data_IF_442807905908
#
_entry.id   IF_442807905908
#
_cell.length_a   1.000
_cell.length_b   1.000
_cell.length_c   1.000
_cell.angle_alpha   90.00
_cell.angle_beta   90.00
_cell.angle_gamma   90.00
#
_symmetry.space_group_name_H-M   'P 1'
#
loop_
_entity.id
_entity.type
_entity.pdbx_description
1 polymer ?
#
# COMPACT_ATOMS: atom_id res chain seq x y z
N UNK A 1 -54.11 36.21 -61.41
CA UNK A 1 -54.35 35.49 -59.75
C UNK A 1 -53.52 34.28 -59.68
N UNK A 2 -52.29 34.52 -58.57
CA UNK A 2 -50.86 34.13 -58.54
C UNK A 2 -50.78 32.33 -58.42
N UNK A 3 -50.02 31.61 -58.58
CA UNK A 3 -49.63 30.53 -58.98
C UNK A 3 -48.79 30.54 -57.11
N UNK A 4 -49.68 29.27 -56.28
CA UNK A 4 -49.40 28.74 -55.27
C UNK A 4 -48.28 27.21 -55.43
N UNK A 5 -46.55 27.88 -55.30
CA UNK A 5 -45.59 26.84 -54.87
C UNK A 5 -45.45 26.50 -53.49
N UNK A 6 -45.68 24.85 -53.42
CA UNK A 6 -45.43 24.36 -52.35
C UNK A 6 -43.80 24.68 -51.78
N UNK A 7 -43.17 24.85 -50.78
CA UNK A 7 -41.66 24.56 -50.16
C UNK A 7 -41.87 23.66 -50.02
N UNK A 8 -41.36 22.25 -49.90
CA UNK A 8 -41.18 21.40 -49.25
C UNK A 8 -39.75 21.82 -48.10
N UNK A 9 -40.12 21.95 -46.94
CA UNK A 9 -38.95 22.05 -46.00
C UNK A 9 -38.87 20.90 -45.45
N UNK A 10 -37.49 20.63 -46.31
CA UNK A 10 -36.55 19.13 -45.72
C UNK A 10 -35.73 19.55 -44.59
N UNK A 11 -35.91 19.46 -43.61
CA UNK A 11 -34.93 19.54 -42.12
C UNK A 11 -34.59 18.49 -42.48
N UNK A 12 -33.17 18.76 -42.49
CA UNK A 12 -31.97 17.68 -42.27
C UNK A 12 -31.31 17.76 -41.16
N UNK A 13 -32.24 16.76 -40.19
CA UNK A 13 -31.56 16.46 -38.87
C UNK A 13 -30.12 15.98 -38.84
N UNK A 14 -29.01 17.32 -38.69
CA UNK A 14 -27.81 16.73 -38.07
C UNK A 14 -27.86 16.01 -37.15
N UNK A 15 -27.47 14.77 -36.90
CA UNK A 15 -27.64 13.77 -35.80
C UNK A 15 -26.23 14.10 -35.67
N UNK A 16 -26.16 15.27 -34.35
CA UNK A 16 -24.78 15.26 -33.72
C UNK A 16 -24.39 14.27 -32.92
N UNK A 17 -23.17 13.25 -33.37
CA UNK A 17 -22.47 12.15 -32.65
C UNK A 17 -21.73 12.93 -31.92
N UNK A 18 -21.82 13.31 -31.40
CA UNK A 18 -20.85 13.59 -29.86
C UNK A 18 -19.93 12.59 -29.76
N UNK A 19 -18.49 12.60 -29.64
CA UNK A 19 -17.53 11.50 -29.25
C UNK A 19 -18.06 11.41 -28.18
N UNK A 20 -18.74 10.13 -27.83
CA UNK A 20 -18.98 9.58 -26.29
C UNK A 20 -17.89 9.05 -25.85
N UNK A 21 -17.21 9.82 -24.86
CA UNK A 21 -16.42 9.29 -24.05
C UNK A 21 -16.39 7.84 -23.96
N UNK A 22 -15.07 7.39 -23.98
CA UNK A 22 -14.90 5.79 -23.53
C UNK A 22 -15.12 5.66 -22.24
N UNK A 23 -15.09 6.54 -21.32
CA UNK A 23 -15.40 6.70 -19.99
C UNK A 23 -17.19 7.02 -20.05
N UNK A 24 -17.36 6.17 -19.31
CA UNK A 24 -18.68 6.00 -18.62
C UNK A 24 -18.92 6.40 -17.60
N UNK A 25 -20.19 6.36 -16.36
CA UNK A 25 -20.09 6.87 -15.24
C UNK A 25 -19.45 6.07 -14.35
N UNK A 26 -18.91 6.77 -13.49
CA UNK A 26 -18.64 6.00 -12.18
C UNK A 26 -19.60 4.75 -11.52
N UNK A 27 -18.98 3.83 -11.25
CA UNK A 27 -19.74 2.65 -10.32
C UNK A 27 -18.75 2.97 -9.45
N UNK A 28 -19.45 3.61 -8.00
CA UNK A 28 -18.46 3.58 -7.03
C UNK A 28 -18.65 2.55 -5.87
N UNK A 29 -19.51 1.50 -6.19
CA UNK A 29 -19.51 -0.06 -5.68
C UNK A 29 -17.88 -0.89 -6.02
N UNK A 30 -18.23 -0.69 -7.60
CA UNK A 30 -16.92 -1.46 -7.95
C UNK A 30 -15.57 -0.52 -7.66
N UNK A 31 -15.66 0.65 -7.65
CA UNK A 31 -14.09 0.76 -7.41
C UNK A 31 -13.68 1.05 -6.06
N UNK A 32 -14.37 0.49 -4.76
CA UNK A 32 -13.43 -0.20 -3.95
C UNK A 32 -12.90 -1.24 -3.52
N UNK A 33 -12.89 -2.12 -4.74
CA UNK A 33 -12.14 -3.22 -5.39
C UNK A 33 -10.24 -2.85 -5.24
N UNK A 34 -9.82 -3.26 -3.76
CA UNK A 34 -8.57 -3.31 -4.13
C UNK A 34 -7.67 -4.10 -4.43
N UNK A 35 -6.61 -4.27 -4.60
CA UNK A 35 -5.50 -5.02 -4.83
C UNK A 35 -3.89 -5.11 -3.86
N UNK A 36 -3.68 -6.50 -3.53
CA UNK A 36 -2.42 -5.88 -2.69
C UNK A 36 -1.30 -6.94 -4.02
N UNK A 37 -0.12 -6.66 -3.80
CA UNK A 37 1.21 -6.30 -4.55
C UNK A 37 2.17 -7.89 -3.86
N UNK A 38 2.65 -8.22 -4.02
CA UNK A 38 3.49 -9.18 -2.87
C UNK A 38 4.68 -8.50 -2.03
N UNK A 39 4.38 -7.37 -2.38
CA UNK A 39 5.27 -6.10 -0.86
C UNK A 39 4.30 -6.63 -0.01
N UNK A 40 2.86 -6.51 -0.13
CA UNK A 40 2.05 -5.99 0.60
C UNK A 40 1.70 -4.50 0.29
N UNK A 41 1.76 -3.59 -0.43
CA UNK A 41 0.84 -2.78 -1.05
C UNK A 41 -0.42 -2.46 -1.51
N UNK A 42 -1.04 -1.59 -0.72
CA UNK A 42 -2.24 -1.53 -1.41
C UNK A 42 -2.62 -0.45 -2.23
N UNK A 43 -3.24 -0.49 -3.19
CA UNK A 43 -3.84 -0.05 -4.47
C UNK A 43 -5.11 -0.60 -5.01
N UNK A 44 -5.87 0.76 -5.94
CA UNK A 44 -7.37 0.33 -6.39
C UNK A 44 -6.67 -0.73 -7.95
N UNK A 45 -7.71 -1.65 -7.73
CA UNK A 45 -7.45 -2.81 -8.87
C UNK A 45 -7.24 -2.15 -10.04
N UNK A 46 -8.03 -1.27 -10.56
CA UNK A 46 -7.91 -0.55 -11.93
C UNK A 46 -6.38 0.04 -12.01
N UNK A 47 -6.17 0.71 -10.58
CA UNK A 47 -4.33 1.61 -10.62
C UNK A 47 -3.49 -0.15 -10.76
N UNK A 48 -3.75 -0.73 -9.90
CA UNK A 48 -2.52 -1.79 -9.71
C UNK A 48 -2.66 -2.60 -11.39
N UNK A 49 -3.57 -3.18 -12.22
CA UNK A 49 -3.85 -3.10 -13.44
C UNK A 49 -2.23 -2.61 -14.09
N UNK A 50 -2.60 -1.14 -13.94
CA UNK A 50 -2.09 -0.03 -14.83
C UNK A 50 -0.18 -0.34 -14.01
N UNK A 51 -0.29 -0.45 -13.18
CA UNK A 51 1.36 -1.04 -12.90
C UNK A 51 2.25 -2.67 -13.19
N UNK A 52 1.00 -3.45 -13.31
CA UNK A 52 1.31 -5.09 -13.61
C UNK A 52 2.19 -5.09 -14.52
N UNK A 53 2.56 -4.32 -15.45
CA UNK A 53 2.92 -4.46 -16.47
C UNK A 53 4.74 -3.38 -16.95
N UNK A 54 4.73 -2.98 -15.15
CA UNK A 54 5.64 -1.66 -16.18
C UNK A 54 7.29 -1.45 -14.77
N UNK A 55 6.81 -2.83 -14.19
CA UNK A 55 7.39 -2.00 -12.92
C UNK A 55 7.63 -1.47 -11.83
N UNK A 56 6.41 -1.79 -11.45
CA UNK A 56 5.85 -0.50 -10.54
C UNK A 56 5.20 0.53 -10.82
N UNK A 57 4.48 0.84 -12.27
CA UNK A 57 4.62 2.34 -13.36
C UNK A 57 5.48 3.07 -13.26
N UNK A 58 6.90 2.78 -13.37
CA UNK A 58 7.95 3.92 -14.32
C UNK A 58 7.51 4.15 -14.98
N UNK A 59 7.08 3.29 -16.15
CA UNK A 59 7.25 2.93 -17.34
C UNK A 59 6.93 4.64 -17.92
N UNK A 60 5.98 5.35 -17.25
CA UNK A 60 5.02 6.79 -17.83
C UNK A 60 5.55 7.95 -16.70
N UNK A 61 6.83 7.77 -16.14
CA UNK A 61 7.31 8.74 -15.30
C UNK A 61 7.55 9.76 -16.60
N UNK A 62 8.05 11.01 -16.27
CA UNK A 62 8.53 11.79 -17.55
C UNK A 62 9.82 11.97 -18.03
N UNK A 63 10.77 11.20 -16.78
CA UNK A 63 12.24 10.90 -16.61
C UNK A 63 12.67 9.66 -17.05
N UNK A 64 11.75 8.48 -17.45
CA UNK A 64 12.13 7.13 -17.42
C UNK A 64 13.22 6.94 -18.90
N UNK A 65 13.91 6.03 -18.95
CA UNK A 65 14.96 6.18 -20.18
C UNK A 65 14.98 4.87 -20.48
N UNK A 66 15.44 4.01 -21.38
CA UNK A 66 15.58 3.06 -21.79
C UNK A 66 14.61 2.02 -21.90
N UNK A 67 14.93 0.94 -21.23
CA UNK A 67 14.02 -0.04 -21.14
C UNK A 67 12.66 0.37 -20.07
N UNK A 68 12.93 1.24 -19.29
CA UNK A 68 12.13 1.58 -18.16
C UNK A 68 10.38 2.44 -19.61
N UNK A 69 11.03 3.14 -20.54
CA UNK A 69 10.62 3.70 -21.35
C UNK A 69 10.00 2.82 -22.77
N UNK A 70 10.09 1.20 -22.85
CA UNK A 70 9.79 0.46 -23.67
C UNK A 70 8.47 0.31 -24.43
N UNK A 71 8.21 0.33 -25.24
CA UNK A 71 6.51 0.34 -25.95
C UNK A 71 5.72 1.55 -25.65
N UNK A 72 6.60 3.11 -24.97
CA UNK A 72 5.31 3.88 -24.43
C UNK A 72 5.38 5.03 -25.60
N UNK A 73 4.14 5.62 -25.74
CA UNK A 73 4.00 6.15 -26.66
C UNK A 73 4.61 7.70 -26.29
N UNK A 74 5.02 8.42 -26.88
CA UNK A 74 5.31 10.17 -27.01
C UNK A 74 4.42 11.10 -26.48
N UNK A 75 5.03 11.40 -25.15
CA UNK A 75 3.98 12.05 -24.53
C UNK A 75 2.87 11.96 -23.62
N UNK A 76 3.32 10.23 -23.40
CA UNK A 76 1.94 9.25 -22.44
C UNK A 76 2.73 9.45 -21.44
N UNK A 77 2.64 10.64 -20.49
CA UNK A 77 3.66 10.78 -19.37
C UNK A 77 2.71 11.24 -18.33
N UNK A 78 1.74 9.91 -18.16
CA UNK A 78 1.11 10.32 -16.45
C UNK A 78 1.48 10.24 -15.29
N UNK A 79 2.44 9.31 -15.38
CA UNK A 79 3.24 9.33 -13.59
C UNK A 79 2.02 8.22 -13.00
N UNK A 80 2.35 7.51 -12.67
CA UNK A 80 1.73 6.68 -11.40
C UNK A 80 2.24 6.22 -10.16
N UNK A 81 2.28 7.12 -8.91
CA UNK A 81 2.49 6.97 -7.70
C UNK A 81 1.71 5.62 -7.37
N UNK A 82 2.54 4.36 -6.67
CA UNK A 82 1.91 3.78 -5.58
C UNK A 82 1.87 4.61 -4.31
N UNK A 83 1.04 3.83 -3.67
CA UNK A 83 1.19 4.06 -2.33
C UNK A 83 2.23 3.90 -1.54
N UNK A 84 3.38 5.01 -1.57
CA UNK A 84 4.65 5.25 -1.24
C UNK A 84 5.25 5.33 0.15
N UNK A 85 3.42 5.91 1.13
CA UNK A 85 3.78 6.20 2.36
C UNK A 85 3.87 4.88 3.27
N UNK A 86 4.87 4.25 2.90
CA UNK A 86 5.23 3.54 4.17
C UNK A 86 5.77 4.06 5.46
N UNK A 87 5.91 5.26 5.36
CA UNK A 87 6.49 6.04 6.26
C UNK A 87 6.00 7.76 6.26
N UNK A 88 5.44 7.85 6.85
CA UNK A 88 4.80 9.50 7.56
C UNK A 88 6.42 9.89 8.20
N UNK A 89 7.00 10.72 7.61
CA UNK A 89 7.57 11.38 8.96
C UNK A 89 7.00 12.61 9.24
N UNK A 90 6.66 12.91 10.24
CA UNK A 90 6.00 14.05 10.84
C UNK A 90 7.02 14.99 10.21
N UNK A 91 7.09 16.26 9.78
CA UNK A 91 5.93 16.89 9.12
C UNK A 91 6.43 16.16 7.62
N UNK A 92 5.19 15.19 6.92
CA UNK A 92 5.29 15.13 5.52
C UNK A 92 6.36 15.67 4.77
N UNK A 93 7.06 14.52 3.71
CA UNK A 93 7.92 15.68 2.70
C UNK A 93 7.01 16.70 1.71
N UNK A 94 7.63 17.55 2.46
CA UNK A 94 7.41 18.75 1.91
C UNK A 94 6.97 18.87 0.13
N UNK A 95 5.36 19.07 0.03
CA UNK A 95 4.81 18.91 -1.39
C UNK A 95 4.20 17.62 -1.81
N UNK A 96 4.44 16.90 -1.19
CA UNK A 96 3.62 15.38 -1.32
C UNK A 96 2.18 15.17 -2.13
N UNK A 97 1.29 16.53 -0.78
CA UNK A 97 0.08 16.37 -1.45
C UNK A 97 -0.07 16.91 -2.54
N UNK A 98 0.84 17.70 -3.22
CA UNK A 98 0.85 18.54 -4.24
C UNK A 98 1.68 17.71 -5.42
N UNK A 99 1.99 16.91 -5.05
CA UNK A 99 2.57 15.39 -5.80
C UNK A 99 1.67 14.28 -6.33
N UNK A 100 0.83 14.42 -5.27
CA UNK A 100 -0.40 13.03 -5.62
C UNK A 100 -1.21 14.16 -6.66
N UNK A 101 -1.91 15.18 -5.89
CA UNK A 101 -2.55 16.41 -6.75
C UNK A 101 -2.15 16.28 -8.29
N UNK A 102 -1.35 16.74 -8.78
CA UNK A 102 -0.73 16.72 -9.78
C UNK A 102 -0.42 15.41 -10.52
N UNK A 103 -0.23 14.14 -9.75
CA UNK A 103 -0.24 12.93 -10.74
C UNK A 103 -1.37 12.51 -11.13
N UNK A 104 -2.55 12.38 -10.35
CA UNK A 104 -4.07 12.35 -10.50
C UNK A 104 -4.55 13.40 -11.89
N UNK A 105 -4.01 14.62 -11.61
CA UNK A 105 -4.25 15.46 -12.60
C UNK A 105 -3.81 14.65 -14.28
N UNK A 106 -2.49 14.33 -14.22
CA UNK A 106 -1.74 13.69 -15.23
C UNK A 106 -2.75 12.44 -15.63
N UNK A 107 -2.92 11.52 -15.01
CA UNK A 107 -3.53 10.31 -15.18
C UNK A 107 -5.15 10.57 -15.95
N UNK A 108 -5.66 11.47 -15.22
CA UNK A 108 -7.47 11.77 -15.82
C UNK A 108 -6.60 12.64 -17.08
N UNK A 109 -5.98 13.18 -17.31
CA UNK A 109 -5.31 14.03 -18.75
C UNK A 109 -5.36 13.09 -19.79
N UNK A 110 -4.66 11.71 -19.69
CA UNK A 110 -4.47 10.82 -20.28
C UNK A 110 -5.37 9.84 -20.35
N UNK A 111 -6.18 9.83 -19.12
CA UNK A 111 -7.13 8.58 -19.21
C UNK A 111 -7.84 8.08 -20.83
N UNK A 112 -8.57 8.72 -21.80
CA UNK A 112 -8.98 8.38 -22.86
C UNK A 112 -7.79 7.75 -24.16
N UNK A 113 -6.23 8.38 -24.01
CA UNK A 113 -5.26 7.65 -24.30
C UNK A 113 -5.12 6.54 -23.87
N UNK A 114 -4.83 6.24 -22.66
CA UNK A 114 -4.78 4.91 -22.04
C UNK A 114 -5.80 3.93 -22.49
N UNK A 115 -6.87 4.17 -22.35
CA UNK A 115 -8.39 3.10 -22.51
C UNK A 115 -8.03 2.44 -23.98
N UNK A 116 -7.63 3.79 -24.77
CA UNK A 116 -7.94 3.50 -26.50
C UNK A 116 -6.68 2.69 -26.52
N UNK A 117 -5.38 2.37 -25.77
CA UNK A 117 -3.80 1.74 -25.99
C UNK A 117 -4.23 0.67 -25.55
N UNK A 118 -5.08 0.07 -24.32
CA UNK A 118 -5.33 -0.71 -23.41
C UNK A 118 -6.58 -1.66 -24.51
N UNK A 119 -7.33 -0.89 -25.06
CA UNK A 119 -8.48 -1.63 -25.96
C UNK A 119 -8.16 -1.87 -27.15
N UNK A 120 -6.96 -1.98 -27.68
CA UNK A 120 -6.03 -2.21 -29.10
C UNK A 120 -5.16 -3.80 -28.52
N UNK A 121 -4.65 -3.45 -27.82
CA UNK A 121 -3.88 -4.32 -26.94
C UNK A 121 -2.69 -3.87 -26.97
N UNK A 122 -2.36 -2.35 -27.36
CA UNK A 122 -1.14 -1.84 -27.13
C UNK A 122 -0.57 -1.60 -26.21
N UNK A 123 -1.24 -1.44 -24.71
CA UNK A 123 -0.63 -1.49 -23.32
C UNK A 123 -1.21 -2.91 -22.29
N UNK A 124 -0.29 -3.23 -22.14
CA UNK A 124 0.81 -3.21 -22.09
C UNK A 124 1.23 -3.95 -23.19
N UNK A 125 2.99 -3.00 -23.38
CA UNK A 125 3.34 -3.71 -24.93
C UNK A 125 3.53 -5.29 -25.02
N UNK A 126 3.32 -6.44 -25.84
CA UNK A 126 4.06 -8.11 -25.46
C UNK A 126 3.02 -8.40 -24.99
N UNK A 127 2.15 -7.80 -24.13
CA UNK A 127 0.92 -8.62 -23.61
C UNK A 127 0.44 -10.21 -24.26
N UNK A 128 0.62 -11.04 -23.58
CA UNK A 128 -0.10 -12.62 -24.56
C UNK A 128 -1.66 -12.57 -24.25
N UNK A 129 -2.57 -12.30 -25.44
CA UNK A 129 -3.87 -12.29 -25.42
C UNK A 129 -4.04 -13.39 -25.02
N UNK A 130 -3.84 -14.56 -25.04
CA UNK A 130 -4.34 -15.31 -24.00
C UNK A 130 -4.08 -15.48 -22.34
N UNK A 131 -3.28 -14.67 -22.06
CA UNK A 131 -3.31 -14.44 -20.68
C UNK A 131 -4.37 -13.69 -19.84
N UNK A 132 -4.53 -14.34 -19.16
CA UNK A 132 -6.10 -14.16 -18.42
C UNK A 132 -5.69 -13.15 -17.05
N UNK A 133 -4.38 -13.94 -16.17
CA UNK A 133 -4.35 -13.08 -15.05
C UNK A 133 -3.37 -11.70 -15.40
N UNK A 134 -3.05 -10.98 -14.30
CA UNK A 134 -2.14 -9.79 -14.65
C UNK A 134 -0.92 -10.00 -13.70
N UNK A 135 -0.14 -9.93 -14.66
CA UNK A 135 1.74 -10.19 -13.90
C UNK A 135 1.62 -9.38 -12.44
N UNK A 136 3.09 -9.67 -11.94
CA UNK A 136 3.54 -9.26 -11.34
C UNK A 136 2.80 -9.57 -9.30
N UNK A 137 2.27 -10.75 -9.71
CA UNK A 137 1.53 -11.38 -8.31
C UNK A 137 0.43 -10.58 -7.92
N UNK A 138 -0.21 -9.54 -8.06
CA UNK A 138 -1.17 -8.60 -7.33
C UNK A 138 -2.25 -9.69 -7.25
N UNK A 139 -3.31 -9.41 -6.01
CA UNK A 139 -4.11 -10.26 -5.94
C UNK A 139 -5.37 -9.36 -5.20
N UNK A 140 -6.22 -9.85 -5.95
CA UNK A 140 -7.74 -9.04 -4.52
C UNK A 140 -7.57 -9.19 -3.55
N UNK A 141 -7.99 -7.57 -2.75
CA UNK A 141 -8.12 -7.55 -1.25
C UNK A 141 -9.50 -8.15 -1.44
N UNK A 142 -9.81 -9.15 -0.37
CA UNK A 142 -11.41 -9.48 -0.16
C UNK A 142 -11.77 -8.78 1.68
N UNK A 143 -13.25 -8.16 1.90
CA UNK A 143 -13.41 -7.79 2.65
C UNK A 143 -14.75 -8.67 3.27
N UNK A 144 -14.31 -9.72 3.82
CA UNK A 144 -15.26 -10.86 4.54
C UNK A 144 -15.28 -10.70 5.60
N UNK A 145 -16.58 -10.28 6.47
CA UNK A 145 -17.24 -10.12 7.78
C UNK A 145 -16.01 -9.43 9.09
N UNK A 146 -15.66 -8.17 8.06
CA UNK A 146 -14.78 -7.59 8.91
C UNK A 146 -12.73 -7.80 8.65
N UNK A 147 -12.61 -9.40 7.84
CA UNK A 147 -11.39 -9.83 7.34
C UNK A 147 -10.89 -9.46 6.13
N UNK A 148 -9.89 -8.89 6.32
CA UNK A 148 -9.18 -8.78 4.86
C UNK A 148 -8.97 -10.22 4.64
N UNK A 149 -9.12 -10.66 3.50
CA UNK A 149 -9.10 -12.00 2.97
C UNK A 149 -7.90 -11.54 1.13
N UNK A 150 -7.07 -12.16 1.19
CA UNK A 150 -6.00 -12.36 -0.04
C UNK A 150 -6.83 -12.96 -1.10
N UNK A 151 -7.53 -12.75 -2.09
CA UNK A 151 -8.65 -12.91 -2.87
C UNK A 151 -8.06 -13.84 -4.29
N UNK A 152 -8.50 -13.63 -5.08
CA UNK A 152 -8.13 -14.42 -6.40
C UNK A 152 -7.18 -13.54 -7.49
N UNK A 153 -5.90 -13.84 -8.05
CA UNK A 153 -4.90 -12.92 -8.52
C UNK A 153 -6.45 -12.06 -9.82
N UNK A 154 -5.82 -11.13 -9.60
CA UNK A 154 -6.26 -9.95 -10.84
C UNK A 154 -6.69 -10.51 -12.14
N UNK A 155 -7.68 -10.44 -12.63
CA UNK A 155 -7.65 -10.80 -14.25
C UNK A 155 -6.57 -9.43 -15.20
N UNK A 156 -5.96 -10.02 -15.89
CA UNK A 156 -5.09 -9.39 -16.94
C UNK A 156 -6.15 -8.35 -17.60
N UNK A 157 -5.60 -7.13 -17.64
CA UNK A 157 -5.85 -6.20 -18.51
C UNK A 157 -6.57 -6.14 -19.80
N UNK A 158 -5.90 -7.54 -20.49
CA UNK A 158 -6.69 -7.78 -21.82
C UNK A 158 -7.94 -8.53 -21.89
N UNK A 159 -8.23 -9.00 -20.60
CA UNK A 159 -9.60 -9.36 -20.20
C UNK A 159 -10.56 -8.38 -20.51
N UNK A 160 -12.15 -8.48 -20.57
CA UNK A 160 -13.03 -7.82 -20.16
C UNK A 160 -13.14 -7.09 -18.74
N UNK A 161 -13.21 -7.99 -17.75
CA UNK A 161 -13.08 -7.51 -16.55
C UNK A 161 -11.46 -6.82 -15.94
N UNK A 162 -10.74 -7.21 -16.55
CA UNK A 162 -9.37 -6.44 -16.28
C UNK A 162 -10.06 -4.45 -16.98
N UNK A 163 -10.12 -4.99 -18.23
CA UNK A 163 -10.28 -3.45 -18.68
C UNK A 163 -11.51 -2.58 -18.18
N UNK A 164 -12.45 -3.06 -17.48
CA UNK A 164 -13.96 -2.43 -17.06
C UNK A 164 -12.85 -2.11 -15.55
N UNK A 165 -12.13 -2.57 -14.97
CA UNK A 165 -11.74 -1.91 -13.80
C UNK A 165 -10.81 -1.32 -13.99
N UNK A 166 -10.10 -1.02 -15.07
CA UNK A 166 -9.10 0.35 -15.17
C UNK A 166 -9.92 1.18 -15.57
N UNK A 167 -11.24 0.84 -16.60
CA UNK A 167 -12.30 2.12 -17.09
C UNK A 167 -13.26 2.89 -16.15
N UNK A 168 -13.65 1.84 -15.21
CA UNK A 168 -13.86 2.27 -13.91
C UNK A 168 -13.36 3.31 -12.78
N UNK A 169 -12.35 2.72 -12.54
CA UNK A 169 -11.21 3.45 -11.83
C UNK A 169 -10.89 4.65 -12.31
N UNK A 170 -10.65 5.33 -13.92
CA UNK A 170 -10.73 6.41 -14.28
C UNK A 170 -11.93 7.23 -14.27
N UNK A 171 -13.40 6.60 -14.43
CA UNK A 171 -14.34 7.00 -14.33
C UNK A 171 -14.41 7.90 -13.04
N UNK A 172 -13.98 7.37 -11.90
CA UNK A 172 -13.91 7.67 -10.67
C UNK A 172 -12.84 8.57 -10.24
N UNK A 173 -12.22 9.03 -10.95
CA UNK A 173 -11.70 10.36 -11.18
C UNK A 173 -10.29 9.44 -10.99
N UNK A 174 -10.00 8.10 -10.96
CA UNK A 174 -8.51 7.86 -10.31
C UNK A 174 -8.07 8.14 -9.54
N UNK A 175 -8.79 7.50 -8.29
CA UNK A 175 -8.37 8.12 -7.07
C UNK A 175 -7.01 6.51 -6.81
N UNK A 176 -6.60 7.51 -5.79
CA UNK A 176 -5.13 6.72 -5.14
C UNK A 176 -5.09 6.38 -3.52
N UNK A 177 -4.34 5.45 -3.61
CA UNK A 177 -4.11 5.10 -2.32
C UNK A 177 -3.22 5.80 -1.91
N UNK A 178 -3.13 6.59 -0.91
CA UNK A 178 -1.95 7.56 -0.41
C UNK A 178 -1.07 6.72 0.74
N UNK A 179 -1.84 6.09 1.49
CA UNK A 179 -1.07 5.76 2.58
C UNK A 179 -1.41 4.24 2.67
N UNK A 180 -0.45 3.36 2.57
CA UNK A 180 -0.45 1.78 3.55
C UNK A 180 -1.10 1.51 4.38
N UNK A 181 -0.34 2.36 5.78
CA UNK A 181 -0.51 2.48 6.82
C UNK A 181 -2.17 3.09 7.12
N UNK A 182 -3.19 2.38 7.77
CA UNK A 182 -4.02 3.19 8.05
C UNK A 182 -4.36 4.16 9.24
N UNK A 183 -2.78 3.78 9.90
CA UNK A 183 -3.05 4.48 11.21
C UNK A 183 -2.36 6.29 11.11
N UNK A 184 -1.78 6.27 9.59
CA UNK A 184 -1.82 8.27 9.71
C UNK A 184 -3.08 8.80 9.45
N UNK A 185 -2.92 10.04 10.03
CA UNK A 185 -3.87 10.89 9.65
C UNK A 185 -4.00 11.41 8.33
N UNK A 186 -5.30 11.22 8.05
CA UNK A 186 -5.74 11.97 6.46
C UNK A 186 -4.83 13.13 5.63
N UNK A 187 -4.19 12.82 4.40
CA UNK A 187 -3.00 13.51 4.40
C UNK A 187 -3.67 14.80 3.12
N UNK A 188 -4.48 14.42 2.77
CA UNK A 188 -5.58 15.63 1.59
C UNK A 188 -6.73 15.91 2.10
N UNK A 189 -7.47 14.82 3.03
CA UNK A 189 -8.78 15.22 3.68
C UNK A 189 -10.15 15.45 2.34
N UNK A 190 -9.62 15.27 0.72
CA UNK A 190 -10.44 15.58 -0.21
C UNK A 190 -10.90 13.94 -0.73
N UNK A 191 -12.40 13.99 -1.69
CA UNK A 191 -12.61 12.67 -2.21
C UNK A 191 -11.80 12.65 -3.43
N UNK A 192 -11.50 11.33 -3.22
CA UNK A 192 -10.69 10.47 -4.37
C UNK A 192 -9.59 10.40 -3.64
N UNK A 193 -8.87 10.41 -2.11
CA UNK A 193 -8.26 9.41 -1.62
C UNK A 193 -8.59 8.52 -0.58
N UNK A 194 -8.03 7.01 -0.31
CA UNK A 194 -8.56 6.49 0.43
C UNK A 194 -7.41 6.24 1.22
N UNK A 195 -7.55 5.60 2.40
CA UNK A 195 -6.50 4.99 3.18
C UNK A 195 -6.75 3.55 3.12
N UNK A 196 -5.97 3.05 3.21
CA UNK A 196 -5.76 1.22 2.91
C UNK A 196 -6.79 0.90 4.11
N UNK A 197 -7.52 -0.13 3.82
CA UNK A 197 -8.98 -0.28 5.03
C UNK A 197 -8.06 -1.40 6.06
N UNK A 198 -8.11 -1.00 6.95
CA UNK A 198 -7.90 -1.50 8.56
C UNK A 198 -8.57 -3.27 8.51
N UNK A 199 -7.32 -3.91 8.43
CA UNK A 199 -7.72 -5.74 8.86
C UNK A 199 -8.14 -5.69 10.03
N UNK A 200 -9.45 -5.94 10.65
CA UNK A 200 -9.87 -5.95 11.78
C UNK A 200 -9.05 -7.44 12.45
N UNK A 201 -8.47 -8.00 12.31
CA UNK A 201 -7.70 -9.15 12.66
C UNK A 201 -6.41 -9.04 13.15
N UNK A 202 -6.01 -7.34 12.62
CA UNK A 202 -4.51 -7.02 13.04
C UNK A 202 -4.49 -6.57 14.63
N UNK A 203 -5.56 -5.85 14.94
CA UNK A 203 -5.78 -5.20 15.95
C UNK A 203 -6.69 -5.99 17.19
N UNK A 204 -7.49 -7.12 16.78
CA UNK A 204 -7.85 -8.17 17.51
C UNK A 204 -7.29 -8.82 18.70
N UNK A 205 -7.33 -7.82 20.03
CA UNK A 205 -5.93 -9.19 21.03
C UNK A 205 -6.86 -10.38 21.14
N UNK A 206 -5.34 -11.02 20.57
CA UNK A 206 -5.72 -12.70 20.73
C UNK A 206 -5.61 -13.66 19.40
N UNK A 207 -6.11 -12.82 18.40
CA UNK A 207 -5.78 -13.01 16.86
C UNK A 207 -4.27 -13.33 16.51
N UNK A 208 -3.47 -11.90 16.43
CA UNK A 208 -1.91 -12.57 16.69
C UNK A 208 -1.55 -13.45 17.42
N UNK A 209 -1.21 -14.93 16.86
CA UNK A 209 -0.87 -15.59 17.95
C UNK A 209 1.20 -15.27 17.67
N UNK A 210 1.91 -15.63 18.54
CA UNK A 210 3.31 -15.39 18.31
C UNK A 210 4.25 -16.08 17.17
N UNK A 211 3.64 -17.20 16.42
CA UNK A 211 4.21 -17.84 15.35
C UNK A 211 3.92 -17.02 14.04
N UNK A 212 2.46 -16.11 14.24
CA UNK A 212 2.47 -15.25 13.05
C UNK A 212 3.05 -14.09 13.08
N UNK A 213 3.45 -13.59 14.61
CA UNK A 213 4.53 -12.23 14.44
C UNK A 213 5.62 -12.90 14.11
N UNK A 214 5.88 -14.01 14.40
CA UNK A 214 7.60 -14.16 13.87
C UNK A 214 7.76 -14.67 12.44
N UNK A 215 6.91 -15.12 11.93
CA UNK A 215 6.59 -15.72 10.26
C UNK A 215 6.10 -14.59 9.50
N UNK A 216 5.53 -13.51 9.95
CA UNK A 216 5.31 -12.19 9.20
C UNK A 216 5.93 -10.89 9.39
N UNK A 217 6.79 -10.98 10.85
CA UNK A 217 7.39 -9.02 11.11
C UNK A 217 8.96 -10.11 11.67
N UNK A 218 9.15 -10.92 12.55
CA UNK A 218 10.17 -10.89 13.25
C UNK A 218 11.44 -11.61 12.38
N UNK A 219 11.20 -12.79 11.72
CA UNK A 219 11.83 -13.49 10.91
C UNK A 219 12.20 -12.90 9.12
N UNK A 220 11.23 -12.10 8.85
CA UNK A 220 11.59 -11.30 7.30
C UNK A 220 12.31 -9.81 7.55
N UNK A 221 12.37 -9.15 8.92
CA UNK A 221 12.60 -8.08 9.13
C UNK A 221 13.39 -7.76 10.31
N UNK A 222 13.50 -8.39 11.20
CA UNK A 222 14.41 -8.68 12.45
C UNK A 222 15.66 -9.67 12.15
N UNK A 223 15.36 -10.83 12.24
CA UNK A 223 16.00 -12.00 12.08
C UNK A 223 16.91 -12.26 11.06
N UNK A 224 17.51 -11.24 10.45
CA UNK A 224 18.46 -11.02 9.48
C UNK A 224 19.90 -11.37 9.85
N UNK A 225 20.93 -11.85 8.90
CA UNK A 225 21.94 -12.17 8.86
C UNK A 225 22.67 -10.61 9.49
N UNK A 226 23.23 -10.82 10.87
CA UNK A 226 23.88 -9.52 10.60
C UNK A 226 23.24 -7.85 11.31
N UNK A 227 22.08 -8.81 11.88
CA UNK A 227 21.13 -8.05 12.71
C UNK A 227 21.01 -8.61 13.87
N UNK A 228 19.67 -9.84 13.51
CA UNK A 228 19.29 -10.56 15.01
C UNK A 228 19.49 -11.96 14.73
N UNK A 229 20.53 -12.61 14.36
CA UNK A 229 20.71 -13.53 14.12
C UNK A 229 21.43 -14.45 15.31
N UNK A 230 22.18 -15.67 14.75
CA UNK A 230 22.50 -16.83 15.56
C UNK A 230 24.35 -16.08 16.11
N UNK A 231 24.63 -15.26 15.38
CA UNK A 231 25.83 -14.94 15.85
C UNK A 231 25.45 -13.27 16.69
N UNK A 232 24.56 -12.72 16.76
CA UNK A 232 24.22 -11.62 17.42
C UNK A 232 24.54 -11.76 18.85
N UNK A 233 25.73 -10.70 19.40
CA UNK A 233 25.72 -10.84 21.28
C UNK A 233 24.56 -10.47 21.78
N UNK A 234 24.09 -9.48 21.55
CA UNK A 234 22.43 -9.16 21.54
C UNK A 234 20.90 -10.10 21.74
N UNK A 235 19.96 -9.42 21.24
CA UNK A 235 18.80 -9.92 21.09
C UNK A 235 18.76 -10.79 20.03
N UNK A 236 18.52 -12.01 19.95
CA UNK A 236 18.92 -13.34 19.09
C UNK A 236 16.91 -13.43 18.62
N UNK A 237 16.82 -13.62 17.39
CA UNK A 237 15.67 -13.49 16.72
C UNK A 237 15.65 -14.92 15.53
N UNK A 238 16.71 -15.87 15.56
CA UNK A 238 17.00 -16.63 14.58
C UNK A 238 16.37 -18.20 14.26
N UNK A 239 15.56 -18.34 15.53
CA UNK A 239 14.56 -19.03 15.36
C UNK A 239 13.03 -18.30 16.59
N UNK A 240 11.78 -19.17 16.42
CA UNK A 240 10.66 -18.49 16.88
C UNK A 240 10.70 -18.69 18.24
N UNK A 241 11.13 -20.16 19.32
CA UNK A 241 11.40 -20.00 20.38
C UNK A 241 12.44 -19.67 20.94
N UNK A 242 13.74 -19.03 20.45
CA UNK A 242 14.45 -18.20 20.93
C UNK A 242 14.17 -16.81 20.62
N UNK A 243 13.46 -16.44 19.60
CA UNK A 243 12.90 -14.73 19.35
C UNK A 243 11.97 -14.75 20.92
N UNK A 244 10.90 -15.70 21.18
CA UNK A 244 10.14 -15.13 22.43
C UNK A 244 11.06 -15.22 23.45
N UNK A 245 11.68 -16.39 24.14
CA UNK A 245 12.03 -16.50 25.04
C UNK A 245 13.21 -15.43 25.35
N UNK A 246 13.90 -14.78 24.51
CA UNK A 246 14.81 -13.47 24.38
C UNK A 246 14.42 -12.29 25.03
N UNK A 247 13.08 -12.34 24.51
CA UNK A 247 12.23 -10.81 24.09
C UNK A 247 11.87 -10.91 25.93
N UNK A 248 11.42 -11.94 26.38
CA UNK A 248 11.04 -11.86 27.83
C UNK A 248 12.26 -12.18 28.84
N UNK A 249 13.53 -13.13 28.29
CA UNK A 249 14.21 -13.17 29.82
C UNK A 249 15.23 -12.29 29.72
N UNK A 250 15.61 -11.02 29.00
CA UNK A 250 16.71 -9.88 28.73
C UNK A 250 16.19 -8.76 29.41
N UNK A 251 16.82 -7.68 29.69
CA UNK A 251 16.42 -6.53 29.94
C UNK A 251 17.35 -5.72 28.34
N UNK A 252 16.60 -4.29 28.18
CA UNK A 252 17.29 -3.77 27.28
C UNK A 252 18.74 -3.19 27.85
N UNK A 253 19.94 -4.09 28.08
CA UNK A 253 21.12 -3.99 28.57
C UNK A 253 22.28 -3.33 28.05
N UNK A 254 22.05 -3.00 26.60
CA UNK A 254 22.96 -1.93 26.03
C UNK A 254 22.69 -0.57 26.12
N UNK A 255 23.15 0.18 27.57
CA UNK A 255 22.90 1.58 27.62
C UNK A 255 24.38 2.29 26.83
N UNK A 256 25.14 1.78 25.87
CA UNK A 256 26.35 1.99 25.70
C UNK A 256 26.00 3.32 25.03
N UNK A 257 24.86 2.93 24.09
CA UNK A 257 24.30 4.53 23.34
C UNK A 257 23.49 5.21 23.54
N UNK A 258 23.08 5.21 24.68
CA UNK A 258 22.06 6.33 25.49
C UNK A 258 23.21 7.76 25.18
N UNK A 259 22.54 8.40 24.97
CA UNK A 259 23.39 10.01 24.56
C UNK A 259 23.30 10.63 26.12
N UNK A 260 22.52 9.89 26.72
CA UNK A 260 22.48 10.92 28.35
C UNK A 260 22.00 9.61 29.56
N UNK A 261 22.92 10.47 30.64
CA UNK A 261 21.99 9.46 31.92
C UNK A 261 20.79 9.42 32.02
N UNK A 262 20.33 10.81 32.37
CA UNK A 262 18.32 10.92 32.14
C UNK A 262 17.91 9.93 30.74
N UNK A 263 18.65 9.79 30.15
CA UNK A 263 18.13 8.89 29.00
C UNK A 263 17.96 7.12 29.45
N UNK A 264 19.40 7.04 29.87
CA UNK A 264 19.38 5.72 30.23
C UNK A 264 18.00 5.37 31.49
N UNK A 265 17.99 6.26 32.68
CA UNK A 265 17.13 5.95 33.94
C UNK A 265 15.60 6.04 33.34
N UNK A 266 15.40 6.23 32.18
CA UNK A 266 13.73 7.05 31.29
C UNK A 266 13.96 5.36 30.90
N UNK A 267 14.56 4.37 30.05
CA UNK A 267 14.68 3.16 29.56
C UNK A 267 13.26 2.17 30.39
N UNK A 268 12.21 1.93 29.53
CA UNK A 268 11.53 0.87 29.70
C UNK A 268 12.68 -0.31 30.23
N UNK A 269 11.90 -1.28 31.46
CA UNK A 269 12.55 -2.46 31.70
C UNK A 269 13.02 -3.68 31.41
N UNK A 270 11.62 -3.61 30.81
CA UNK A 270 11.54 -5.12 29.89
C UNK A 270 11.65 -4.73 28.43
N UNK A 271 12.19 -5.79 27.29
CA UNK A 271 11.37 -5.48 26.22
C UNK A 271 10.27 -6.08 25.52
N UNK A 272 9.48 -6.35 26.48
CA UNK A 272 7.81 -6.78 26.39
C UNK A 272 7.11 -6.82 27.89
N UNK A 273 6.49 -5.55 27.92
CA UNK A 273 5.32 -5.94 29.07
C UNK A 273 4.04 -6.42 28.41
N UNK A 274 3.50 -7.52 28.89
CA UNK A 274 2.27 -7.70 28.91
C UNK A 274 1.11 -7.06 28.76
N UNK A 275 0.46 -6.88 28.09
CA UNK A 275 -0.84 -6.11 27.95
C UNK A 275 -0.44 -4.66 28.27
N UNK A 276 0.61 -4.18 27.93
CA UNK A 276 1.26 -2.69 28.50
C UNK A 276 2.16 -2.59 26.86
N UNK A 277 1.64 -1.88 26.11
CA UNK A 277 2.22 -1.90 24.53
C UNK A 277 3.09 -0.42 24.88
N UNK A 278 2.57 0.82 25.87
CA UNK A 278 3.50 1.98 25.87
C UNK A 278 4.43 1.61 26.78
N UNK A 279 4.17 0.66 27.65
CA UNK A 279 5.40 0.61 28.50
C UNK A 279 6.36 -0.39 27.97
N UNK A 280 6.29 -1.07 26.60
CA UNK A 280 7.34 -2.61 26.32
C UNK A 280 8.30 -1.69 25.48
N UNK A 281 9.63 -1.88 25.46
CA UNK A 281 10.83 -1.33 24.87
C UNK A 281 10.77 -1.41 23.59
N UNK A 282 10.33 -2.92 22.82
CA UNK A 282 9.97 -2.98 21.97
C UNK A 282 9.50 -1.64 20.48
N UNK A 283 8.32 -1.66 21.07
CA UNK A 283 7.66 -0.48 20.10
C UNK A 283 8.29 0.82 20.15
N UNK A 284 8.87 1.04 21.92
CA UNK A 284 10.02 2.28 21.71
C UNK A 284 10.57 2.41 20.40
N UNK A 285 11.53 0.77 20.53
CA UNK A 285 12.46 0.88 19.62
C UNK A 285 11.88 0.96 17.69
N UNK A 286 11.02 0.32 17.75
CA UNK A 286 9.99 0.23 16.87
C UNK A 286 9.71 1.61 15.99
N UNK A 287 9.49 2.43 17.49
CA UNK A 287 9.08 4.30 17.20
C UNK A 287 7.70 3.86 17.11
N UNK A 288 6.50 3.29 17.53
CA UNK A 288 5.40 3.51 17.56
C UNK A 288 4.75 5.07 17.25
N UNK A 289 3.51 4.79 16.42
CA UNK A 289 3.00 6.14 16.27
C UNK A 289 2.57 6.51 17.30
N UNK A 290 1.95 5.76 18.44
CA UNK A 290 0.96 5.78 19.11
C UNK A 290 1.50 6.30 20.85
N UNK A 291 3.13 6.04 20.84
CA UNK A 291 3.89 7.10 21.66
C UNK A 291 4.27 8.24 21.31
N UNK A 292 4.25 9.06 21.53
CA UNK A 292 4.62 10.53 22.03
C UNK A 292 6.37 10.21 21.48
N UNK A 293 6.79 11.08 20.48
CA UNK A 293 8.13 11.42 20.27
C UNK A 293 8.88 11.57 21.80
N UNK A 294 8.49 12.91 22.10
CA UNK A 294 8.55 13.25 23.28
C UNK A 294 9.33 12.20 24.78
N UNK A 295 8.08 10.76 24.79
CA UNK A 295 8.03 9.89 25.76
C UNK A 295 8.41 8.21 25.34
N UNK A 296 9.33 8.72 24.00
CA UNK A 296 10.37 7.49 23.26
C UNK A 296 11.70 7.29 23.92
N UNK A 297 11.82 7.11 25.05
CA UNK A 297 13.32 6.74 25.30
C UNK A 297 13.89 5.53 24.60
N UNK A 298 15.70 5.46 23.90
CA UNK A 298 15.75 4.36 23.31
C UNK A 298 17.10 4.79 23.37
N UNK A 299 18.06 3.52 23.40
CA UNK A 299 19.38 4.16 23.20
C UNK A 299 19.92 3.29 21.70
N UNK A 300 20.46 4.16 20.98
CA UNK A 300 21.24 3.88 19.55
C UNK A 300 19.93 4.13 18.88
N UNK A 301 19.91 3.57 17.30
CA UNK A 301 18.92 4.02 16.34
C UNK A 301 17.85 3.36 16.40
N UNK A 302 16.38 3.97 15.87
CA UNK A 302 15.25 3.39 15.82
C UNK A 302 15.75 1.94 14.46
N UNK A 303 14.73 0.78 15.37
CA UNK A 303 14.75 -0.83 14.40
C UNK A 303 13.28 -1.10 13.45
N UNK A 304 13.30 -1.57 12.56
CA UNK A 304 14.49 -1.58 11.88
C UNK A 304 15.42 -0.63 11.41
N UNK A 305 16.69 -0.34 11.10
CA UNK A 305 17.85 0.36 10.35
C UNK A 305 17.51 1.11 9.02
N UNK A 306 16.88 0.49 8.60
CA UNK A 306 16.20 0.38 7.20
C UNK A 306 15.08 0.97 6.93
N UNK A 307 14.28 1.60 8.04
CA UNK A 307 12.91 2.12 7.75
C UNK A 307 11.99 1.51 8.76
N UNK A 308 11.11 2.50 9.20
CA UNK A 308 9.52 2.25 10.06
C UNK A 308 9.13 0.87 9.14
N UNK A 309 8.40 0.07 10.24
CA UNK A 309 7.75 -0.97 9.55
C UNK A 309 6.04 -1.00 9.87
N UNK A 310 4.82 -0.02 9.60
CA UNK A 310 3.95 0.50 10.51
C UNK A 310 2.75 -0.75 10.75
N UNK A 311 2.48 -1.74 9.86
CA UNK A 311 2.17 -3.15 9.83
C UNK A 311 3.01 -3.93 10.46
N UNK A 312 4.35 -4.00 11.05
CA UNK A 312 4.57 -4.89 11.92
C UNK A 312 4.40 -3.86 13.36
N UNK A 313 4.37 -2.83 13.58
CA UNK A 313 4.00 -2.15 14.93
C UNK A 313 2.92 -2.45 15.34
N UNK A 314 1.61 -2.29 14.42
CA UNK A 314 0.30 -2.97 14.89
C UNK A 314 0.48 -4.58 15.28
N UNK A 315 0.93 -4.96 14.53
CA UNK A 315 0.81 -6.49 14.95
C UNK A 315 1.47 -6.77 16.05
N UNK A 316 2.90 -6.56 16.48
CA UNK A 316 3.36 -6.28 17.70
C UNK A 316 2.72 -5.68 18.75
N UNK A 317 2.01 -5.11 18.74
CA UNK A 317 0.96 -3.48 19.33
C UNK A 317 0.32 -4.92 20.07
N UNK A 318 -0.90 -5.41 19.12
CA UNK A 318 -2.37 -6.27 19.14
C UNK A 318 -1.67 -7.20 19.88
N UNK A 319 -0.62 -7.74 19.76
CA UNK A 319 -0.23 -9.24 20.13
C UNK A 319 0.23 -8.76 21.74
N UNK A 320 1.17 -7.52 21.79
CA UNK A 320 1.12 -7.42 23.43
C UNK A 320 -0.05 -6.68 24.35
N UNK A 321 -1.17 -6.30 23.25
CA UNK A 321 -2.07 -6.05 24.16
C UNK A 321 -2.84 -7.31 24.62
N UNK A 322 -2.89 -8.36 23.35
CA UNK A 322 -3.47 -9.53 23.91
C UNK A 322 -2.79 -10.16 25.81
N UNK A 323 -1.79 -9.38 26.03
CA UNK A 323 -0.76 -10.26 26.96
C UNK A 323 0.10 -10.89 26.53
N UNK A 324 1.10 -10.72 25.07
CA UNK A 324 2.09 -11.41 24.80
C UNK A 324 2.13 -12.83 24.98
N UNK A 325 0.64 -13.33 23.90
CA UNK A 325 0.46 -15.00 24.45
C UNK A 325 1.78 -15.51 23.99
N UNK A 326 2.93 -16.62 24.65
CA UNK A 326 3.93 -17.33 23.80
C UNK A 326 3.39 -18.54 22.64
N UNK A 327 4.41 -19.09 22.10
CA UNK A 327 3.94 -20.17 21.00
C UNK A 327 3.09 -21.02 21.47
N UNK A 328 2.17 -21.68 20.82
CA UNK A 328 1.15 -22.51 21.17
C UNK A 328 2.57 -24.04 21.05
N UNK A 329 2.10 -24.79 22.20
CA UNK A 329 2.86 -26.12 22.51
C UNK A 329 2.32 -26.88 21.02
N UNK A 330 3.37 -27.31 20.20
CA UNK A 330 3.53 -28.38 19.41
C UNK A 330 3.23 -29.81 20.08
N UNK A 331 1.94 -30.43 20.44
CA UNK A 331 1.94 -31.94 20.65
C UNK A 331 2.75 -32.77 19.75
#
# INVERSE_FOLDING_TARGET
MAVLRLFRWLLLSVALIGCRSTINDCDEDSLMRFAVDPEGRISFAGQALVHTGCAAGRCHDEGAEGRDRYGVPLGLDFGLPIAVIEDVREPLPEGHQAMLTRSRENILRHAEAMLTLIDRGAMPPGADPDENLAQGGYRHLEYRLGQCHFGDALPSIQTEEGRELVRNWLACGAPIVEATDPTLPNISGDRGVHRSPLCEEERAPGLMTFERLYAEVFQPSCALAGCHDAASPDLRMDSLELAYSELFARAPGDTAHCETESAREALPTDFIVPGDPDASYLLHKMTDPLIPAAERPICGDPMPRNGRLPRAIEKVRAWIEAGAPGPVAQN
#
